data_IF_110354083808
#
_entry.id   IF_110354083808
#
_cell.length_a   1.000
_cell.length_b   1.000
_cell.length_c   1.000
_cell.angle_alpha   90.00
_cell.angle_beta   90.00
_cell.angle_gamma   90.00
#
_symmetry.space_group_name_H-M   'P 1'
#
loop_
_entity.id
_entity.type
_entity.pdbx_description
1 polymer ?
#
# COMPACT_ATOMS: atom_id res chain seq x y z
N UNK A 1 6.24 -1.71 4.40
CA UNK A 1 6.90 -1.48 2.98
C UNK A 1 8.72 -1.32 3.45
N UNK A 2 8.80 -1.21 1.94
CA UNK A 2 10.10 -0.97 2.33
C UNK A 2 10.21 0.17 0.68
N UNK A 3 11.52 0.82 0.37
CA UNK A 3 11.49 1.91 -0.64
C UNK A 3 10.52 2.54 -1.54
N UNK A 4 9.73 2.98 -0.13
CA UNK A 4 8.63 3.69 0.15
C UNK A 4 8.91 4.88 0.28
N UNK A 5 8.63 6.31 -0.48
CA UNK A 5 8.87 7.26 0.02
C UNK A 5 10.26 7.86 1.44
N UNK A 6 9.59 8.30 2.56
CA UNK A 6 10.57 8.33 3.70
C UNK A 6 11.17 6.97 4.37
N UNK A 7 10.36 5.74 3.97
CA UNK A 7 10.63 4.36 4.42
C UNK A 7 11.51 3.91 3.04
N UNK A 8 12.60 3.91 3.35
CA UNK A 8 13.44 3.51 2.48
C UNK A 8 14.30 2.13 2.31
N UNK A 9 14.42 1.58 4.18
CA UNK A 9 14.23 0.65 4.29
C UNK A 9 12.87 -0.55 4.38
N UNK A 10 13.07 -1.75 5.38
CA UNK A 10 12.19 -2.82 5.29
C UNK A 10 11.91 -1.96 6.72
N UNK A 11 10.31 -1.95 6.95
CA UNK A 11 9.80 -1.43 8.19
C UNK A 11 9.77 -2.66 8.72
N UNK A 12 10.52 -3.26 9.87
CA UNK A 12 10.36 -4.16 10.95
C UNK A 12 10.53 -3.43 12.40
N UNK A 13 9.38 -4.36 13.00
CA UNK A 13 8.52 -4.56 12.71
C UNK A 13 7.43 -3.79 12.24
N UNK A 14 6.43 -4.34 11.25
CA UNK A 14 5.55 -4.15 10.63
C UNK A 14 4.87 -2.82 11.67
N UNK A 15 4.13 -2.14 10.51
CA UNK A 15 3.23 -0.38 12.13
C UNK A 15 1.94 -1.21 11.56
N UNK A 16 1.61 -1.12 12.89
CA UNK A 16 0.01 -1.98 13.53
C UNK A 16 -0.80 -1.05 14.45
N UNK A 17 -2.17 -1.05 13.48
CA UNK A 17 -3.03 -0.13 13.99
C UNK A 17 -4.15 -1.08 14.40
N UNK A 18 -3.80 -1.66 15.93
CA UNK A 18 -4.43 -2.50 16.59
C UNK A 18 -5.95 -1.92 17.14
N UNK A 19 -5.86 -0.52 17.63
CA UNK A 19 -6.54 0.14 18.55
C UNK A 19 -7.85 0.44 17.05
N UNK A 20 -8.80 1.07 17.75
CA UNK A 20 -9.71 1.64 16.87
C UNK A 20 -9.17 3.43 16.54
N UNK A 21 -8.52 3.90 17.97
CA UNK A 21 -8.17 5.58 17.78
C UNK A 21 -6.69 5.05 17.65
N UNK A 22 -5.67 5.28 16.86
CA UNK A 22 -4.30 5.51 16.66
C UNK A 22 -4.00 6.82 16.20
N UNK A 23 -2.84 7.40 16.81
CA UNK A 23 -2.14 8.80 17.40
C UNK A 23 -0.90 8.44 16.55
N UNK A 24 -0.70 9.49 15.51
CA UNK A 24 0.58 9.23 14.75
C UNK A 24 1.25 10.72 14.96
N UNK A 25 2.52 10.29 15.82
CA UNK A 25 3.34 11.90 15.90
C UNK A 25 4.44 11.87 15.56
N UNK A 26 5.14 12.88 15.50
CA UNK A 26 6.79 13.13 14.68
C UNK A 26 7.03 14.44 14.30
N UNK A 27 8.02 14.95 14.38
CA UNK A 27 8.46 15.91 13.59
C UNK A 27 8.10 16.47 12.12
N UNK A 28 8.20 17.43 11.61
CA UNK A 28 7.79 18.18 10.25
C UNK A 28 9.26 16.86 9.35
N UNK A 29 8.47 16.44 8.04
CA UNK A 29 9.39 15.76 7.48
C UNK A 29 9.52 13.82 7.88
N UNK A 30 9.22 13.65 8.99
CA UNK A 30 9.37 12.83 9.53
C UNK A 30 8.39 11.04 8.96
N UNK A 31 8.28 11.41 7.90
CA UNK A 31 7.06 10.58 7.23
C UNK A 31 5.68 10.01 7.73
N UNK A 32 5.15 11.13 8.47
CA UNK A 32 3.35 10.49 8.83
C UNK A 32 2.75 10.45 7.87
N UNK A 33 2.37 11.28 7.00
CA UNK A 33 2.22 11.21 5.89
C UNK A 33 2.42 10.29 4.89
N UNK A 34 3.53 9.84 4.64
CA UNK A 34 4.36 8.89 3.89
C UNK A 34 3.22 6.99 4.20
N UNK A 35 3.11 7.23 4.99
CA UNK A 35 1.88 6.31 6.05
C UNK A 35 0.93 6.03 5.42
N UNK A 36 0.15 6.89 5.15
CA UNK A 36 -1.40 7.63 4.65
C UNK A 36 -1.31 7.56 3.49
N UNK A 37 -0.05 7.80 2.55
CA UNK A 37 0.32 7.43 1.36
C UNK A 37 0.32 5.88 0.89
N UNK A 38 1.06 5.35 1.58
CA UNK A 38 1.56 3.94 1.15
C UNK A 38 0.13 3.05 1.78
N UNK A 39 -1.12 3.38 2.57
CA UNK A 39 -2.54 2.48 2.84
C UNK A 39 -2.98 3.00 0.98
N UNK A 40 -2.90 4.24 0.50
CA UNK A 40 -3.61 4.51 -0.32
C UNK A 40 -3.47 3.68 -1.23
N UNK A 41 -1.92 4.05 -1.74
CA UNK A 41 -0.54 3.74 -2.56
C UNK A 41 -1.37 1.75 -2.87
N UNK A 42 -1.45 1.23 -1.73
CA UNK A 42 -1.83 -0.33 -1.91
C UNK A 42 -2.96 -0.67 -2.16
N UNK A 43 -3.69 0.05 -1.53
CA UNK A 43 -5.24 -0.14 -1.95
C UNK A 43 -5.52 0.75 -3.57
N UNK A 44 -5.39 1.78 -3.82
CA UNK A 44 -5.66 2.48 -4.85
C UNK A 44 -5.08 2.26 -5.94
N UNK A 45 -3.56 1.91 -5.92
CA UNK A 45 -2.31 2.47 -7.19
C UNK A 45 -2.27 3.97 -6.91
N UNK A 46 -2.21 4.80 -6.40
CA UNK A 46 -2.75 6.15 -6.37
C UNK A 46 -2.12 6.72 -4.69
N UNK A 47 -1.07 7.70 -4.35
CA UNK A 47 -0.86 8.11 -3.60
C UNK A 47 -1.78 10.04 -3.35
N UNK A 48 -2.17 10.77 -2.19
CA UNK A 48 -2.52 12.01 -2.47
C UNK A 48 -1.38 13.02 -2.82
N UNK A 49 -0.68 12.57 -3.00
CA UNK A 49 0.55 13.22 -3.88
C UNK A 49 0.62 13.24 -5.74
N UNK A 50 0.12 11.93 -6.24
CA UNK A 50 -0.27 12.00 -7.71
C UNK A 50 -0.97 12.46 -8.41
N UNK A 51 -2.32 12.79 -7.77
CA UNK A 51 -3.49 13.69 -7.70
C UNK A 51 -2.73 15.09 -8.50
N UNK A 52 -1.45 15.44 -8.26
CA UNK A 52 -0.57 16.63 -8.83
C UNK A 52 0.35 15.60 -9.81
N UNK A 53 -0.12 16.11 -11.29
CA UNK A 53 -0.10 15.83 -12.46
C UNK A 53 1.42 15.19 -12.34
N UNK A 54 2.28 16.24 -12.09
CA UNK A 54 3.98 15.71 -12.06
C UNK A 54 4.22 14.53 -11.40
N UNK A 55 3.95 14.52 -10.54
CA UNK A 55 4.31 12.88 -9.62
C UNK A 55 3.69 11.71 -10.22
N UNK A 56 4.72 11.13 -10.63
CA UNK A 56 4.52 9.56 -11.00
C UNK A 56 5.21 8.77 -9.98
N UNK A 57 4.37 7.82 -10.02
CA UNK A 57 4.28 6.23 -8.93
C UNK A 57 5.91 5.93 -8.69
N UNK A 58 6.63 6.17 -9.98
CA UNK A 58 7.98 6.07 -9.67
C UNK A 58 8.84 6.74 -8.51
N UNK A 59 8.22 7.94 -8.61
CA UNK A 59 8.82 9.21 -7.38
C UNK A 59 8.67 9.06 -5.97
N UNK A 60 7.40 8.04 -6.09
CA UNK A 60 7.35 7.52 -4.63
C UNK A 60 7.58 6.29 -4.18
N UNK A 61 7.67 5.36 -5.09
CA UNK A 61 8.09 4.29 -4.79
C UNK A 61 9.31 3.47 -5.49
N UNK A 62 10.64 3.35 -5.09
CA UNK A 62 11.70 2.64 -5.67
C UNK A 62 11.60 1.22 -6.33
N UNK A 63 12.55 1.22 -7.27
CA UNK A 63 12.43 -0.17 -8.03
C UNK A 63 13.19 -1.09 -6.69
N UNK A 64 11.94 -2.10 -6.84
CA UNK A 64 12.02 -3.20 -6.03
C UNK A 64 11.70 -2.90 -4.69
N UNK A 65 10.80 -1.81 -4.81
CA UNK A 65 9.79 -1.36 -2.97
C UNK A 65 8.49 -1.78 -3.74
N UNK A 66 7.73 -1.87 -2.34
CA UNK A 66 6.72 -1.98 -1.81
C UNK A 66 5.42 -1.60 -0.61
N UNK A 67 4.30 -1.52 -1.12
CA UNK A 67 3.92 -1.73 -0.18
C UNK A 67 3.04 -2.65 0.24
N UNK A 68 2.59 -3.11 1.72
CA UNK A 68 1.80 -4.54 1.89
C UNK A 68 0.96 -3.83 2.97
N UNK A 69 -0.53 -3.60 2.72
CA UNK A 69 -1.34 -3.23 4.09
C UNK A 69 -2.03 -4.79 4.16
N UNK A 70 -2.37 -5.00 5.23
CA UNK A 70 -2.92 -6.46 6.14
C UNK A 70 -4.42 -5.60 6.72
N UNK A 71 -5.68 -6.28 6.02
CA UNK A 71 -6.73 -5.42 6.98
C UNK A 71 -8.14 -6.48 6.98
N UNK A 72 -9.16 -6.45 8.17
CA UNK A 72 -10.51 -7.05 7.95
C UNK A 72 -11.24 -6.65 7.64
N UNK A 73 -12.12 -6.99 6.55
CA UNK A 73 -13.70 -7.09 6.07
C UNK A 73 -14.34 -7.74 6.36
N UNK A 74 -15.14 -7.51 7.54
CA UNK A 74 -16.20 -8.74 8.22
C UNK A 74 -14.98 -9.67 8.60
N UNK A 75 -15.30 -10.98 8.81
CA UNK A 75 -14.39 -12.43 9.40
C UNK A 75 -13.20 -12.09 8.27
N UNK A 76 -13.10 -11.83 7.25
CA UNK A 76 -12.26 -12.00 5.99
C UNK A 76 -10.59 -11.04 6.41
N UNK A 77 -9.61 -11.98 6.03
CA UNK A 77 -8.18 -11.27 6.40
C UNK A 77 -7.98 -11.08 4.98
N UNK A 78 -7.56 -9.59 4.54
CA UNK A 78 -6.97 -9.14 3.25
C UNK A 78 -5.91 -9.00 3.71
N UNK A 79 -5.11 -9.21 2.59
CA UNK A 79 -3.37 -8.58 2.56
C UNK A 79 -3.26 -8.78 1.03
N UNK A 80 -2.91 -6.98 0.83
CA UNK A 80 -2.96 -6.59 -0.39
C UNK A 80 -1.60 -6.18 -0.61
N UNK A 81 -0.33 -6.52 -1.41
CA UNK A 81 0.99 -5.85 -1.79
C UNK A 81 0.69 -5.23 -3.09
N UNK A 82 1.46 -4.23 -3.20
CA UNK A 82 1.55 -3.59 -3.92
C UNK A 82 3.03 -3.21 -4.37
N UNK A 83 3.94 -2.91 -5.89
CA UNK A 83 5.36 -2.86 -5.69
C UNK A 83 5.85 -2.68 -7.37
N UNK A 84 6.95 -2.63 -7.33
CA UNK A 84 7.90 -2.29 -8.61
C UNK A 84 8.39 -3.61 -8.19
N UNK A 85 9.10 -4.82 -9.91
CA UNK A 85 10.16 -5.24 -9.37
C UNK A 85 11.54 -4.36 -9.53
N UNK A 86 12.49 -5.15 -9.76
CA UNK A 86 13.86 -4.40 -9.97
C UNK A 86 13.86 -4.08 -11.28
N UNK A 87 13.22 -4.57 -12.23
CA UNK A 87 13.34 -3.89 -13.23
C UNK A 87 12.14 -2.41 -13.80
N UNK A 88 11.84 -2.49 -12.59
CA UNK A 88 10.54 -1.36 -12.50
C UNK A 88 9.17 -1.70 -13.44
N UNK A 89 8.82 -3.05 -13.20
CA UNK A 89 7.63 -3.03 -13.41
C UNK A 89 6.65 -3.31 -12.38
N UNK A 90 5.81 -2.19 -12.42
CA UNK A 90 4.24 -2.85 -11.59
C UNK A 90 3.64 -4.27 -11.69
N UNK A 91 3.54 -4.49 -10.01
CA UNK A 91 3.07 -5.53 -9.68
C UNK A 91 1.76 -5.37 -8.54
N UNK A 92 0.40 -6.42 -8.73
CA UNK A 92 -0.37 -5.91 -7.62
C UNK A 92 -0.97 -8.02 -7.17
N UNK A 93 -0.41 -7.92 -5.48
CA UNK A 93 -0.45 -9.48 -5.34
C UNK A 93 -1.73 -9.44 -4.44
N UNK A 94 -2.79 -10.01 -4.10
CA UNK A 94 -4.13 -9.63 -3.19
C UNK A 94 -4.31 -11.66 -2.70
N UNK A 95 -4.29 -11.31 -1.42
CA UNK A 95 -4.68 -12.82 -0.66
C UNK A 95 -6.27 -12.72 0.23
N UNK A 96 -6.93 -13.22 0.23
CA UNK A 96 -8.28 -13.34 1.02
C UNK A 96 -8.27 -15.21 2.01
N UNK A 97 -7.83 -14.50 2.84
CA UNK A 97 -7.70 -15.78 4.27
C UNK A 97 -6.30 -16.59 3.23
N UNK A 98 -5.52 -16.02 3.06
CA UNK A 98 -4.62 -16.44 2.48
C UNK A 98 -4.29 -17.09 1.38
N UNK A 99 -5.38 -17.17 0.66
CA UNK A 99 -5.42 -17.73 -0.94
C UNK A 99 -5.40 -16.32 -1.80
N UNK A 100 -5.00 -16.40 -2.38
CA UNK A 100 -4.67 -15.74 -3.63
C UNK A 100 -6.07 -16.00 -4.49
N UNK A 101 -6.20 -14.22 -4.55
CA UNK A 101 -7.29 -13.84 -5.84
C UNK A 101 -6.53 -13.71 -6.91
N UNK A 102 -7.67 -13.94 -7.45
CA UNK A 102 -6.48 -14.89 -9.51
C UNK A 102 -7.09 -13.65 -9.99
N UNK A 103 -6.79 -13.41 -11.25
CA UNK A 103 -6.78 -12.50 -12.87
C UNK A 103 -5.99 -11.23 -12.62
N UNK A 104 -6.41 -10.53 -13.68
CA UNK A 104 -5.29 -9.88 -14.09
C UNK A 104 -5.48 -8.64 -13.13
N UNK A 105 -4.25 -7.36 -13.30
CA UNK A 105 -4.50 -5.95 -12.28
C UNK A 105 -5.87 -5.70 -12.14
N UNK A 106 -6.21 -5.30 -13.05
CA UNK A 106 -7.79 -4.39 -12.94
C UNK A 106 -8.79 -5.57 -12.67
N UNK A 107 -8.79 -6.80 -12.52
CA UNK A 107 -9.45 -7.84 -11.89
C UNK A 107 -9.37 -7.35 -10.28
N UNK A 108 -8.15 -7.34 -9.56
CA UNK A 108 -7.53 -7.34 -8.59
C UNK A 108 -8.06 -6.21 -7.87
N UNK A 109 -8.17 -4.91 -8.36
CA UNK A 109 -8.24 -3.71 -8.41
C UNK A 109 -9.91 -3.97 -8.24
N UNK A 110 -10.53 -4.04 -9.10
CA UNK A 110 -12.10 -4.84 -8.85
C UNK A 110 -12.36 -4.90 -7.81
N UNK A 111 -11.51 -6.03 -7.22
CA UNK A 111 -11.86 -6.93 -5.93
C UNK A 111 -11.49 -5.80 -5.07
N UNK A 112 -10.51 -5.37 -4.54
CA UNK A 112 -10.01 -4.44 -3.74
C UNK A 112 -11.08 -2.89 -3.52
N UNK A 113 -11.89 -2.49 -4.59
CA UNK A 113 -12.50 -1.55 -4.56
C UNK A 113 -13.93 -2.38 -3.79
N UNK A 114 -14.37 -3.06 -4.22
CA UNK A 114 -16.05 -3.87 -3.79
C UNK A 114 -15.74 -4.35 -2.43
N UNK A 115 -14.48 -4.51 -2.14
CA UNK A 115 -14.10 -5.08 -0.58
C UNK A 115 -14.30 -3.54 0.20
N UNK A 116 -13.51 -2.38 -0.09
CA UNK A 116 -13.23 -1.24 0.36
C UNK A 116 -14.45 -0.69 0.44
N UNK A 117 -15.54 -1.03 -0.36
CA UNK A 117 -16.92 -0.46 -0.05
C UNK A 117 -16.95 1.28 -0.99
N UNK A 118 -16.23 1.18 -2.34
CA UNK A 118 -16.03 2.19 -3.69
C UNK A 118 -16.52 1.23 -4.54
#
# INVERSE_FOLDING_TARGET
MRGFMRYLEKTVPPLRFPEKYTVITGRTGSGKSSILDAITFALYGKTTRTDIQSVKLADVCRPNGYVRVAFHQGDERWDVTRGFTTKKESYLEVTRDGEAVQGTIPDKERTIRDVVGL
#
